data_IF_298117434406
#
_entry.id   IF_298117434406
#
_cell.length_a   1.000
_cell.length_b   1.000
_cell.length_c   1.000
_cell.angle_alpha   90.00
_cell.angle_beta   90.00
_cell.angle_gamma   90.00
#
_symmetry.space_group_name_H-M   'P 1'
#
loop_
_entity.id
_entity.type
_entity.pdbx_description
1 polymer ?
#
# COMPACT_ATOMS: atom_id res chain seq x y z
N UNK A 1 3.93 8.68 -30.22
CA UNK A 1 3.33 7.82 -30.02
C UNK A 1 3.39 6.42 -28.98
N UNK A 2 4.30 5.85 -29.75
CA UNK A 2 4.50 4.70 -28.77
C UNK A 2 5.49 4.48 -27.47
N UNK A 3 6.50 5.17 -27.18
CA UNK A 3 7.51 5.88 -26.00
C UNK A 3 6.54 6.90 -25.19
N UNK A 4 5.46 6.90 -25.54
CA UNK A 4 4.62 7.69 -24.31
C UNK A 4 3.49 6.64 -23.86
N UNK A 5 3.36 5.73 -24.36
CA UNK A 5 2.04 4.64 -23.97
C UNK A 5 3.45 3.62 -23.26
N UNK A 6 4.42 3.73 -23.41
CA UNK A 6 5.33 2.64 -22.99
C UNK A 6 5.75 3.22 -21.40
N UNK A 7 5.97 4.35 -21.49
CA UNK A 7 6.44 5.38 -20.38
C UNK A 7 5.07 5.41 -19.42
N UNK A 8 3.87 5.41 -20.10
CA UNK A 8 2.20 5.44 -19.27
C UNK A 8 2.41 4.10 -18.41
N UNK A 9 2.64 2.55 -19.47
CA UNK A 9 2.25 1.82 -18.58
C UNK A 9 3.33 1.06 -17.74
N UNK A 10 4.24 1.89 -18.06
CA UNK A 10 5.82 1.42 -16.95
C UNK A 10 5.27 2.36 -15.48
N UNK A 11 4.55 3.42 -15.98
CA UNK A 11 4.00 4.24 -14.77
C UNK A 11 2.93 3.73 -13.45
N UNK A 12 2.18 2.97 -14.62
CA UNK A 12 0.96 2.48 -14.21
C UNK A 12 1.40 0.99 -12.89
N UNK A 13 2.06 0.49 -13.67
CA UNK A 13 2.61 -0.86 -13.23
C UNK A 13 2.95 -0.69 -11.63
N UNK A 14 4.41 0.40 -11.95
CA UNK A 14 5.20 1.10 -11.04
C UNK A 14 4.79 1.29 -9.53
N UNK A 15 3.49 2.32 -9.99
CA UNK A 15 2.39 2.86 -8.81
C UNK A 15 1.68 1.65 -8.33
N UNK A 16 0.95 0.51 -9.43
CA UNK A 16 0.51 -0.82 -9.00
C UNK A 16 0.96 -1.71 -8.13
N UNK A 17 2.48 -2.00 -7.80
CA UNK A 17 2.71 -2.50 -7.13
C UNK A 17 3.51 -1.53 -5.88
N UNK A 18 3.46 -0.50 -5.86
CA UNK A 18 3.78 0.10 -4.47
C UNK A 18 2.55 0.10 -3.89
N UNK A 19 1.35 0.78 -4.67
CA UNK A 19 0.00 0.42 -3.82
C UNK A 19 -0.63 -0.76 -3.56
N UNK A 20 -0.17 -1.70 -4.18
CA UNK A 20 -0.19 -3.06 -3.44
C UNK A 20 0.42 -3.32 -2.44
N UNK A 21 1.35 -3.14 -2.50
CA UNK A 21 2.76 -3.34 -1.47
C UNK A 21 2.32 -2.47 -0.14
N UNK A 22 2.10 -1.00 -0.17
CA UNK A 22 1.68 -0.41 0.60
C UNK A 22 0.12 -0.86 1.68
N UNK A 23 -0.82 -1.02 0.72
CA UNK A 23 -1.81 -1.77 1.40
C UNK A 23 -1.75 -3.10 2.44
N UNK A 24 -0.96 -3.67 1.40
CA UNK A 24 -0.32 -5.00 2.34
C UNK A 24 -0.09 -4.93 3.31
N UNK A 25 0.60 -3.93 3.32
CA UNK A 25 1.34 -3.34 4.86
C UNK A 25 0.42 -3.07 5.78
N UNK A 26 -0.50 -2.46 5.58
CA UNK A 26 -1.71 -2.04 6.28
C UNK A 26 -2.54 -3.74 6.67
N UNK A 27 -3.19 -4.25 5.43
CA UNK A 27 -3.43 -5.92 5.61
C UNK A 27 -2.46 -6.59 6.66
N UNK A 28 -1.08 -6.80 6.51
CA UNK A 28 -0.29 -7.43 7.30
C UNK A 28 -0.73 -7.63 8.69
N UNK A 29 0.13 -5.82 9.25
CA UNK A 29 -0.05 -5.47 10.79
C UNK A 29 -1.81 -5.85 11.52
N UNK A 30 -2.85 -5.64 10.75
CA UNK A 30 -4.04 -5.81 10.84
C UNK A 30 -4.14 -7.12 11.46
N UNK A 31 -4.07 -7.96 10.54
CA UNK A 31 -4.41 -9.73 10.63
C UNK A 31 -3.44 -10.09 11.66
N UNK A 32 -2.14 -9.15 11.67
CA UNK A 32 -1.12 -10.27 12.92
C UNK A 32 -1.90 -9.71 14.14
N UNK A 33 -2.14 -8.28 14.46
CA UNK A 33 -3.32 -7.95 15.77
C UNK A 33 -4.85 -8.13 15.85
N UNK A 34 -4.89 -9.65 15.05
CA UNK A 34 -6.09 -9.91 15.03
C UNK A 34 -7.41 -8.70 14.58
N UNK A 35 -7.60 -7.83 13.96
CA UNK A 35 -8.11 -6.63 13.61
C UNK A 35 -8.92 -6.85 12.02
N UNK A 36 -10.16 -7.25 11.85
CA UNK A 36 -10.65 -7.31 10.85
C UNK A 36 -10.55 -6.45 9.51
N UNK A 37 -10.03 -7.58 8.68
CA UNK A 37 -9.76 -6.58 7.58
C UNK A 37 -11.05 -7.17 6.33
N UNK A 38 -11.99 -5.96 6.24
CA UNK A 38 -13.17 -6.28 5.39
C UNK A 38 -13.35 -5.94 4.04
N UNK A 39 -12.37 -5.47 3.58
CA UNK A 39 -12.23 -5.48 1.96
C UNK A 39 -10.53 -4.98 1.81
N UNK A 40 -10.01 -5.65 0.67
CA UNK A 40 -8.79 -5.73 0.24
C UNK A 40 -8.70 -5.46 -1.24
N UNK A 41 -8.50 -4.03 -2.11
CA UNK A 41 -9.19 -3.63 -3.13
C UNK A 41 -7.31 -3.18 -3.23
N UNK A 42 -7.18 -3.40 -4.97
CA UNK A 42 -6.31 -2.68 -5.89
C UNK A 42 -6.98 -2.32 -6.54
N UNK A 43 -6.57 -0.99 -7.20
CA UNK A 43 -7.25 0.03 -7.83
C UNK A 43 -9.10 0.33 -6.84
N UNK A 44 -9.64 1.53 -7.06
CA UNK A 44 -10.74 2.00 -6.53
C UNK A 44 -11.35 1.43 -7.63
N UNK A 45 -13.00 1.54 -7.03
CA UNK A 45 -13.78 0.64 -7.50
C UNK A 45 -15.13 1.37 -7.24
N UNK A 46 -15.45 2.97 -7.72
CA UNK A 46 -16.68 3.67 -7.53
C UNK A 46 -17.40 3.03 -8.74
N UNK A 47 -18.81 2.93 -8.12
CA UNK A 47 -19.87 2.22 -8.97
C UNK A 47 -19.91 0.95 -9.17
N UNK A 48 -18.57 0.34 -9.66
CA UNK A 48 -18.38 -1.08 -10.12
C UNK A 48 -16.72 -1.67 -9.92
N UNK A 49 -16.81 -3.17 -9.71
CA UNK A 49 -15.57 -3.92 -9.61
C UNK A 49 -15.55 -4.46 -10.80
N UNK A 50 -14.18 -4.90 -11.77
CA UNK A 50 -13.43 -5.69 -12.13
C UNK A 50 -13.85 -6.92 -11.92
N UNK A 51 -13.62 -7.40 -10.77
CA UNK A 51 -12.94 -8.80 -10.23
C UNK A 51 -13.01 -8.44 -8.09
N UNK A 52 -14.28 -10.01 -8.05
CA UNK A 52 -14.27 -9.19 -6.34
C UNK A 52 -14.37 -11.03 -6.15
N UNK A 53 -13.49 -11.56 -5.28
CA UNK A 53 -13.45 -12.89 -4.37
C UNK A 53 -13.54 -12.62 -3.18
N UNK A 54 -14.14 -13.71 -2.61
CA UNK A 54 -13.97 -13.85 -1.00
C UNK A 54 -13.84 -15.21 -0.74
N UNK A 55 -12.87 -16.15 0.02
CA UNK A 55 -12.28 -16.86 -0.06
C UNK A 55 -13.60 -17.78 1.50
N UNK A 56 -14.08 -18.86 1.27
CA UNK A 56 -15.20 -19.17 2.27
C UNK A 56 -14.79 -19.23 3.90
N UNK A 57 -13.03 -18.96 3.92
CA UNK A 57 -12.59 -19.48 5.41
C UNK A 57 -12.00 -17.89 5.67
N UNK A 58 -12.62 -16.81 4.81
CA UNK A 58 -11.85 -15.95 5.13
C UNK A 58 -12.89 -14.17 5.28
N UNK A 59 -12.88 -13.30 5.86
CA UNK A 59 -13.82 -12.23 6.39
C UNK A 59 -13.53 -10.98 5.21
N UNK A 60 -12.10 -11.35 5.17
CA UNK A 60 -11.86 -10.35 3.93
C UNK A 60 -12.01 -10.63 2.46
N UNK A 61 -13.04 -9.32 1.64
CA UNK A 61 -13.13 -9.55 0.30
C UNK A 61 -11.96 -9.14 -0.27
N UNK A 62 -11.50 -9.71 -1.03
CA UNK A 62 -10.44 -9.52 -2.19
C UNK A 62 -10.88 -8.96 -3.57
N UNK A 63 -10.40 -7.51 -4.10
CA UNK A 63 -10.62 -7.21 -5.38
C UNK A 63 -9.85 -6.71 -6.30
N UNK A 64 -10.46 -6.21 -7.60
CA UNK A 64 -9.99 -5.39 -8.54
C UNK A 64 -11.28 -4.18 -9.02
N UNK A 65 -10.50 -3.14 -8.60
CA UNK A 65 -11.60 -1.79 -9.05
C UNK A 65 -10.75 -1.24 -10.87
N UNK A 66 -11.71 -0.81 -11.56
CA UNK A 66 -11.24 -0.27 -12.74
C UNK A 66 -10.08 1.05 -12.82
N UNK A 67 -10.14 1.82 -11.62
CA UNK A 67 -9.74 2.91 -11.78
C UNK A 67 -8.31 3.00 -11.11
N UNK A 68 -6.99 2.66 -11.66
CA UNK A 68 -5.86 2.52 -11.33
C UNK A 68 -4.95 4.31 -10.47
N UNK A 69 -5.61 4.69 -10.05
CA UNK A 69 -5.58 5.54 -9.44
C UNK A 69 -4.92 5.53 -7.37
N UNK A 70 -4.80 4.09 -6.96
CA UNK A 70 -4.55 3.78 -5.62
C UNK A 70 -5.46 2.73 -5.48
N UNK A 71 -5.47 1.94 -4.39
CA UNK A 71 -6.06 1.15 -4.07
C UNK A 71 -6.81 1.26 -2.31
N UNK A 72 -7.28 0.73 -1.96
CA UNK A 72 -7.59 0.42 -0.64
C UNK A 72 -7.87 -0.63 0.35
N UNK A 73 -7.36 -0.56 2.12
CA UNK A 73 -7.51 -1.63 2.93
C UNK A 73 -8.71 -1.34 3.75
N UNK A 74 -9.90 -2.02 3.99
CA UNK A 74 -11.01 -1.32 4.22
C UNK A 74 -10.76 -2.04 6.14
N UNK A 75 -10.34 -1.41 6.85
CA UNK A 75 -10.19 -1.78 8.49
C UNK A 75 -11.42 -1.79 9.20
N UNK A 76 -11.73 -3.42 9.65
CA UNK A 76 -12.97 -2.89 10.80
C UNK A 76 -12.77 -1.65 11.97
N UNK A 77 -13.91 -0.59 12.16
CA UNK A 77 -13.60 0.35 13.35
C UNK A 77 -12.54 1.57 12.84
N UNK A 78 -11.74 1.30 11.86
CA UNK A 78 -11.26 2.46 11.30
C UNK A 78 -11.91 3.55 10.07
N UNK A 79 -11.28 4.84 10.27
CA UNK A 79 -12.47 5.52 9.36
C UNK A 79 -10.82 5.63 8.04
N UNK A 80 -11.22 4.97 6.78
CA UNK A 80 -10.75 5.13 5.79
C UNK A 80 -11.09 5.94 4.26
N UNK A 81 -10.30 5.34 2.89
CA UNK A 81 -10.61 5.99 2.33
C UNK A 81 -12.10 6.33 1.66
N UNK A 82 -13.11 5.00 2.10
CA UNK A 82 -14.19 4.58 2.16
C UNK A 82 -14.98 5.57 3.00
N UNK A 83 -14.80 6.53 4.18
CA UNK A 83 -15.45 7.53 4.30
C UNK A 83 -16.84 6.65 5.05
N UNK A 84 -16.65 5.64 5.48
CA UNK A 84 -17.70 4.40 6.24
C UNK A 84 -17.95 5.00 7.73
N UNK A 85 -18.78 6.35 8.13
CA UNK A 85 -18.65 6.53 9.83
C UNK A 85 -19.77 6.10 10.01
N UNK A 86 -20.62 5.15 9.46
CA UNK A 86 -21.83 4.25 10.66
C UNK A 86 -21.26 3.48 11.23
N UNK A 87 -19.99 2.91 10.87
CA UNK A 87 -19.67 2.02 11.83
C UNK A 87 -19.22 2.27 13.11
N UNK A 88 -18.68 3.71 13.02
CA UNK A 88 -18.62 4.55 14.29
C UNK A 88 -20.04 4.66 15.33
N UNK A 89 -20.29 4.66 14.73
CA UNK A 89 -21.64 4.82 15.71
C UNK A 89 -22.29 3.73 16.56
N UNK A 90 -21.70 2.43 16.56
CA UNK A 90 -21.90 1.42 16.76
C UNK A 90 -20.91 0.85 18.22
N UNK A 91 -21.63 -0.35 19.01
CA UNK A 91 -20.91 -0.26 19.91
C UNK A 91 -19.17 -1.17 19.75
N UNK A 92 -18.21 -0.62 20.23
CA UNK A 92 -16.51 -0.71 20.06
C UNK A 92 -16.69 -2.51 20.01
N UNK A 93 -16.36 -3.54 18.96
CA UNK A 93 -15.98 -4.72 18.81
C UNK A 93 -14.75 -5.23 19.35
N UNK A 94 -13.92 -6.49 19.89
CA UNK A 94 -13.21 -6.67 20.01
C UNK A 94 -12.12 -6.85 18.60
N UNK A 95 -12.81 -7.03 17.73
CA UNK A 95 -11.74 -7.37 16.25
C UNK A 95 -11.77 -6.08 15.36
N UNK A 96 -12.13 -4.78 16.36
CA UNK A 96 -12.23 -3.49 15.42
C UNK A 96 -10.57 -2.97 15.49
N UNK A 97 -10.31 -1.91 14.75
CA UNK A 97 -8.75 -1.08 14.94
C UNK A 97 -9.22 -0.02 16.29
N UNK A 98 -10.30 0.21 16.20
CA UNK A 98 -9.89 1.34 17.83
C UNK A 98 -10.07 0.44 19.25
N UNK A 99 -10.28 -0.95 19.05
CA UNK A 99 -10.38 -1.68 20.27
C UNK A 99 -8.82 -2.04 20.81
N UNK A 100 -7.90 -1.56 19.53
CA UNK A 100 -6.58 -2.05 19.97
C UNK A 100 -5.78 -0.76 20.92
N UNK A 101 -4.57 -1.23 21.70
CA UNK A 101 -3.70 -0.65 21.90
C UNK A 101 -3.07 1.11 21.05
N UNK A 102 -2.81 1.71 21.79
CA UNK A 102 -2.23 2.55 20.90
C UNK A 102 -0.90 2.09 20.04
N UNK A 103 -0.17 1.63 20.65
CA UNK A 103 0.84 1.45 19.75
C UNK A 103 0.51 -0.22 18.44
N UNK A 104 -0.29 -0.67 18.86
CA UNK A 104 -0.87 -1.80 17.75
C UNK A 104 -1.33 -0.79 17.12
N UNK A 105 -2.26 0.26 16.63
CA UNK A 105 -2.66 1.26 16.04
C UNK A 105 -1.92 1.37 15.22
N UNK A 106 -0.85 2.44 16.06
CA UNK A 106 0.43 3.13 15.48
C UNK A 106 1.02 2.27 14.18
N UNK A 107 1.26 1.20 14.63
CA UNK A 107 2.02 0.09 13.74
C UNK A 107 0.81 -0.04 12.30
N UNK A 108 -0.22 -0.22 12.54
CA UNK A 108 -1.12 -0.51 11.44
C UNK A 108 -1.01 0.52 10.59
N UNK A 109 -1.23 1.89 11.20
CA UNK A 109 -1.22 2.88 10.16
C UNK A 109 -0.49 3.05 10.01
N UNK A 110 1.14 3.23 9.99
CA UNK A 110 2.81 3.29 9.53
C UNK A 110 2.96 2.44 8.81
N UNK A 111 2.39 0.95 8.34
CA UNK A 111 2.58 -0.10 7.95
C UNK A 111 2.37 -0.52 6.56
N UNK A 112 2.26 0.74 6.11
CA UNK A 112 1.88 1.07 4.67
C UNK A 112 3.40 1.11 4.07
N UNK A 113 3.71 2.78 4.80
CA UNK A 113 4.76 3.49 4.90
C UNK A 113 6.06 2.55 4.61
N UNK A 114 6.02 1.96 5.76
CA UNK A 114 6.63 0.91 6.42
C UNK A 114 7.15 -0.21 5.62
N UNK A 115 5.91 -0.73 4.50
CA UNK A 115 6.72 -1.34 3.95
C UNK A 115 7.39 -1.02 2.40
N UNK A 116 6.77 0.06 1.72
CA UNK A 116 7.74 1.17 0.84
C UNK A 116 8.89 1.38 1.48
N UNK A 117 8.88 1.77 2.40
CA UNK A 117 10.44 1.88 2.93
C UNK A 117 11.54 0.46 2.87
N UNK A 118 10.96 -0.41 3.13
CA UNK A 118 11.66 -1.38 3.38
C UNK A 118 12.10 -1.61 2.21
N UNK A 119 11.11 -2.01 1.09
CA UNK A 119 11.37 -1.95 -0.50
C UNK A 119 11.75 -1.31 -0.95
N UNK A 120 12.10 0.19 -0.83
CA UNK A 120 13.01 1.49 -1.04
C UNK A 120 14.45 0.35 -1.10
N UNK A 121 14.40 0.32 0.06
CA UNK A 121 16.08 -0.06 1.29
C UNK A 121 16.30 -1.16 -0.10
N UNK A 122 15.87 -2.61 -0.27
CA UNK A 122 15.75 -3.54 -0.74
C UNK A 122 16.35 -2.97 -2.36
N UNK A 123 15.30 -2.40 -3.10
CA UNK A 123 15.74 -1.84 -4.77
C UNK A 123 17.35 -1.78 -4.66
N UNK A 124 17.40 -0.39 -3.73
CA UNK A 124 18.56 0.28 -3.85
C UNK A 124 19.39 -0.33 -3.23
N UNK A 125 19.52 -1.33 -2.40
CA UNK A 125 20.38 -2.47 -2.48
C UNK A 125 20.72 -3.58 -3.75
N UNK A 126 20.00 -3.77 -3.86
CA UNK A 126 19.71 -4.31 -5.26
C UNK A 126 20.68 -4.13 -6.64
N UNK A 127 20.15 -2.52 -6.60
CA UNK A 127 21.10 -1.43 -7.56
C UNK A 127 22.56 -1.40 -7.51
N UNK A 128 22.65 -1.10 -6.37
CA UNK A 128 24.42 -1.18 -5.91
C UNK A 128 25.11 -2.26 -6.19
N UNK A 129 24.49 -3.74 -5.38
CA UNK A 129 25.10 -4.81 -5.43
C UNK A 129 25.29 -5.22 -7.19
N UNK A 130 24.52 -4.80 -8.14
CA UNK A 130 24.59 -4.93 -9.24
C UNK A 130 25.34 -3.93 -9.99
N UNK A 131 24.81 -2.83 -9.90
CA UNK A 131 26.16 -1.80 -10.72
C UNK A 131 27.12 -1.23 -10.44
N UNK A 132 27.49 -1.56 -8.68
CA UNK A 132 28.23 -0.89 -7.64
C UNK A 132 27.92 1.01 -8.02
N UNK A 133 28.89 1.72 -7.00
CA UNK A 133 28.48 2.86 -6.94
C UNK A 133 29.45 3.78 -8.13
N UNK A 134 29.12 4.85 -9.01
CA UNK A 134 29.51 5.59 -9.54
C UNK A 134 29.80 6.57 -8.99
N UNK A 135 30.82 7.31 -8.19
CA UNK A 135 31.25 8.75 -7.79
C UNK A 135 32.23 9.23 -8.59
N UNK A 136 32.16 10.60 -8.51
CA UNK A 136 33.46 11.60 -9.62
C UNK A 136 34.25 11.85 -8.89
N UNK A 137 35.44 11.71 -8.41
CA UNK A 137 36.14 12.14 -7.58
C UNK A 137 36.28 13.85 -7.51
N UNK A 138 35.91 14.60 -6.38
CA UNK A 138 36.00 15.53 -5.90
C UNK A 138 36.87 16.95 -6.77
N UNK A 139 38.33 15.75 -7.06
CA UNK A 139 39.51 16.23 -8.30
C UNK A 139 38.75 16.49 -9.30
N UNK A 140 37.87 16.31 -10.26
CA UNK A 140 37.46 15.95 -11.43
C UNK A 140 35.87 16.88 -11.37
N UNK A 141 35.21 17.93 -10.54
CA UNK A 141 34.81 18.34 -10.42
C UNK A 141 35.27 20.05 -10.51
N UNK A 142 35.57 20.21 -12.35
CA UNK A 142 36.04 21.48 -12.31
C UNK A 142 34.82 22.52 -12.76
N UNK A 143 33.31 22.61 -12.49
CA UNK A 143 32.67 23.05 -12.58
C UNK A 143 31.62 23.14 -11.36
N UNK A 144 32.41 22.49 -10.29
CA UNK A 144 31.30 22.47 -8.93
C UNK A 144 29.97 21.51 -9.43
N UNK A 145 29.29 20.94 -8.34
CA UNK A 145 28.41 20.30 -8.48
C UNK A 145 27.07 20.97 -8.92
N UNK A 146 26.52 20.23 -10.15
CA UNK A 146 24.92 21.06 -10.65
C UNK A 146 24.20 20.52 -10.26
#
# INVERSE_FOLDING_TARGET
MEVFLIKALQLMLSLSILVLLHEGGHFFFSKLFGVRVEKFYLFFDPWFHLFEFKPKNSDTTYGLGWLPLGGYCKISGMIDESFDTEQMKQPEQPYEFRSKPAWQRLLIMIGGVLVNFVLALFIYSMILFHWGDNYVATRAMIYGMK
#
